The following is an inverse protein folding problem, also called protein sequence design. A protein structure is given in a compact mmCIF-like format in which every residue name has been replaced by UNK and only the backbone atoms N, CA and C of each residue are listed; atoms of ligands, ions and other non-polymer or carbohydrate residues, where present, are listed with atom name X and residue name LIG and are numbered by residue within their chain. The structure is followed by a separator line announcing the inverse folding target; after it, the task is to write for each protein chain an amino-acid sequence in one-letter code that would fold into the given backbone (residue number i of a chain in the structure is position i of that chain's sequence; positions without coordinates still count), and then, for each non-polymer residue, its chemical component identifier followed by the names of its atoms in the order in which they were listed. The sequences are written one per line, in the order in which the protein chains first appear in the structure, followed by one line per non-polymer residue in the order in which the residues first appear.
data_IF_916129741518
#
_entry.id   IF_916129741518
#
_cell.length_a   1.000
_cell.length_b   1.000
_cell.length_c   1.000
_cell.angle_alpha   90.00
_cell.angle_beta   90.00
_cell.angle_gamma   90.00
#
_symmetry.space_group_name_H-M   'P 1'
#
loop_
_entity.id
_entity.type
_entity.pdbx_description
1 polymer ?
#
# COMPACT_ATOMS: atom_id res chain seq x y z
N UNK A 1 -15.01 6.81 -7.83
CA UNK A 1 -14.33 8.06 -6.79
C UNK A 1 -13.08 7.84 -7.00
N UNK A 2 -12.31 9.08 -8.25
CA UNK A 2 -11.11 8.79 -8.40
C UNK A 2 -10.32 9.44 -6.95
N UNK A 3 -9.68 8.96 -5.99
CA UNK A 3 -9.25 9.51 -4.70
C UNK A 3 -7.73 9.60 -5.05
N UNK A 4 -7.06 11.11 -4.92
CA UNK A 4 -6.16 11.24 -5.14
C UNK A 4 -4.76 10.43 -3.86
N UNK A 5 -4.04 10.16 -4.72
CA UNK A 5 -2.64 9.55 -3.93
C UNK A 5 -1.54 10.21 -3.79
N UNK A 6 -1.30 10.14 -3.13
CA UNK A 6 0.40 11.09 -3.01
C UNK A 6 1.40 10.10 -3.16
N UNK A 7 2.61 10.44 -3.91
CA UNK A 7 3.93 9.81 -3.68
C UNK A 7 5.02 10.73 -2.78
N UNK A 8 6.32 9.97 -2.65
CA UNK A 8 6.84 10.57 -1.77
C UNK A 8 7.68 11.52 -3.36
N UNK A 9 8.40 12.54 -3.37
CA UNK A 9 9.28 13.47 -4.47
C UNK A 9 10.12 12.74 -5.00
N UNK A 10 10.75 11.82 -4.03
CA UNK A 10 12.28 10.85 -4.26
C UNK A 10 11.54 9.66 -5.26
N UNK A 11 10.79 9.07 -4.87
CA UNK A 11 9.72 7.63 -6.25
C UNK A 11 9.82 8.98 -7.24
N UNK A 12 8.77 10.04 -7.12
CA UNK A 12 8.53 10.91 -8.46
C UNK A 12 9.71 11.07 -9.35
N UNK A 13 11.14 11.29 -8.91
CA UNK A 13 12.45 11.81 -9.44
C UNK A 13 12.79 10.32 -9.98
N UNK A 14 12.88 9.47 -9.13
CA UNK A 14 13.06 8.29 -9.69
C UNK A 14 12.53 7.94 -11.25
N UNK A 15 10.97 7.88 -10.71
CA UNK A 15 9.84 8.05 -12.27
C UNK A 15 10.37 8.14 -13.60
N UNK A 16 10.65 9.73 -13.04
CA UNK A 16 10.77 10.41 -14.14
C UNK A 16 12.16 10.41 -14.44
N UNK A 17 12.78 9.99 -14.34
CA UNK A 17 14.92 9.42 -14.54
C UNK A 17 14.40 8.76 -14.92
N UNK A 18 13.55 7.00 -14.90
CA UNK A 18 13.43 6.35 -15.13
C UNK A 18 12.62 6.40 -16.75
N UNK A 19 11.75 6.69 -16.77
CA UNK A 19 10.47 7.16 -18.07
C UNK A 19 11.08 8.42 -18.59
N UNK A 20 10.84 9.17 -18.62
CA UNK A 20 11.21 10.46 -19.05
C UNK A 20 12.77 10.76 -19.58
N UNK A 21 13.97 9.97 -18.94
CA UNK A 21 14.91 10.15 -18.86
C UNK A 21 15.88 9.32 -19.46
N UNK A 22 15.12 8.19 -19.86
CA UNK A 22 16.07 6.55 -20.31
C UNK A 22 16.47 6.54 -19.36
N UNK A 23 16.94 6.95 -18.16
CA UNK A 23 17.96 6.19 -17.25
C UNK A 23 17.78 4.56 -16.72
N UNK A 24 16.94 3.96 -17.40
CA UNK A 24 16.92 2.40 -17.46
C UNK A 24 17.38 1.51 -16.35
N UNK A 25 19.19 2.06 -17.35
CA UNK A 25 20.37 1.24 -16.48
C UNK A 25 20.74 0.79 -15.59
N UNK A 26 20.15 2.12 -14.52
CA UNK A 26 20.56 1.43 -13.07
C UNK A 26 19.79 0.99 -12.28
N UNK A 27 19.77 0.13 -12.36
CA UNK A 27 19.27 -1.11 -11.57
C UNK A 27 19.02 -0.91 -10.24
N UNK A 28 19.71 -0.08 -9.28
CA UNK A 28 19.09 0.75 -8.07
C UNK A 28 18.20 1.35 -8.04
N UNK A 29 18.02 2.36 -9.04
CA UNK A 29 17.14 3.13 -8.95
C UNK A 29 15.69 2.64 -9.39
N UNK A 30 16.22 1.18 -10.21
CA UNK A 30 14.93 0.18 -10.78
C UNK A 30 14.05 -0.28 -9.26
N UNK A 31 15.19 -0.79 -8.29
CA UNK A 31 14.57 -1.84 -7.38
C UNK A 31 14.43 -0.81 -6.33
N UNK A 32 14.81 0.29 -6.54
CA UNK A 32 14.56 1.28 -5.57
C UNK A 32 12.38 1.63 -5.77
N UNK A 33 12.20 1.79 -7.03
CA UNK A 33 11.05 2.49 -7.61
C UNK A 33 9.88 1.13 -7.31
N UNK A 34 10.51 -0.08 -7.83
CA UNK A 34 9.78 -0.94 -7.44
C UNK A 34 9.10 -1.29 -6.15
N UNK A 35 9.97 -0.97 -4.80
CA UNK A 35 10.61 -1.39 -3.45
C UNK A 35 9.36 -0.58 -3.26
N UNK A 36 9.12 0.89 -3.31
CA UNK A 36 8.73 2.03 -2.89
C UNK A 36 7.16 2.03 -3.60
N UNK A 37 6.73 1.66 -4.87
CA UNK A 37 5.54 1.03 -5.14
C UNK A 37 4.75 0.35 -4.43
N UNK A 38 5.71 -1.13 -4.35
CA UNK A 38 4.83 -2.15 -3.72
C UNK A 38 4.89 -1.53 -2.14
N UNK A 39 5.40 -0.86 -1.53
CA UNK A 39 5.03 -0.71 -0.08
C UNK A 39 4.04 0.56 -0.16
N UNK A 40 3.77 1.27 -1.52
CA UNK A 40 2.58 2.25 -1.09
C UNK A 40 1.09 1.39 -1.83
N UNK A 41 1.29 -0.02 -2.34
CA UNK A 41 0.35 -0.34 -2.84
C UNK A 41 -0.28 -0.96 -1.73
N UNK A 42 1.07 -1.70 -0.86
CA UNK A 42 0.15 -2.20 0.60
C UNK A 42 -0.34 -1.55 1.54
N UNK A 43 0.20 0.00 1.66
CA UNK A 43 -0.80 0.45 1.95
C UNK A 43 -2.04 0.92 2.02
N UNK A 44 -2.20 0.99 0.49
CA UNK A 44 -3.28 1.50 0.20
C UNK A 44 -4.62 0.57 0.38
N UNK A 45 -4.15 -1.12 -0.06
CA UNK A 45 -4.47 -1.91 0.14
C UNK A 45 -5.43 -2.11 2.09
N UNK A 46 -4.11 -1.91 3.07
CA UNK A 46 -4.42 -1.81 4.30
C UNK A 46 -5.15 -0.85 4.42
N UNK A 47 -5.39 0.45 4.04
CA UNK A 47 -6.05 1.92 4.56
C UNK A 47 -7.55 1.19 4.22
N UNK A 48 -8.11 0.42 2.99
CA UNK A 48 -9.11 0.41 2.28
C UNK A 48 -9.77 -0.61 3.38
N UNK A 49 -8.78 -1.58 3.74
CA UNK A 49 -9.20 -3.02 4.53
C UNK A 49 -9.66 -2.34 5.49
N UNK A 50 -9.24 -1.69 6.48
CA UNK A 50 -9.36 -1.14 7.74
C UNK A 50 -10.64 0.22 7.41
N UNK A 51 -11.14 0.83 5.90
CA UNK A 51 -11.96 1.49 6.14
C UNK A 51 -12.72 0.44 6.05
N UNK A 52 -13.00 -0.20 5.22
CA UNK A 52 -14.19 -1.70 5.11
C UNK A 52 -14.36 -1.75 6.68
N UNK A 53 -13.80 -2.53 7.05
CA UNK A 53 -13.34 -2.96 8.97
C UNK A 53 -14.17 -2.17 9.95
N UNK A 54 -14.35 -0.93 9.66
CA UNK A 54 -15.06 0.48 9.92
C UNK A 54 -16.21 0.23 9.47
N UNK A 55 -16.54 0.58 8.69
CA UNK A 55 -17.92 1.11 7.68
C UNK A 55 -18.60 0.25 7.26
N UNK A 56 -18.18 -1.28 7.33
CA UNK A 56 -19.05 -2.14 7.25
C UNK A 56 -20.58 -2.49 7.43
N UNK A 57 -21.87 -2.88 6.47
CA UNK A 57 -22.74 -2.67 7.15
C UNK A 57 -23.60 -3.53 8.37
N UNK A 58 -22.78 -4.89 7.97
CA UNK A 58 -23.23 -6.13 8.84
C UNK A 58 -21.53 -6.61 9.70
N UNK A 59 -22.20 -6.99 10.76
CA UNK A 59 -21.10 -7.43 11.25
C UNK A 59 -20.01 -8.62 11.13
N UNK A 60 -20.41 -9.68 10.78
CA UNK A 60 -19.62 -10.59 9.67
C UNK A 60 -18.82 -9.91 8.73
N UNK A 61 -18.97 -9.14 7.83
CA UNK A 61 -17.83 -8.65 6.96
C UNK A 61 -17.10 -7.46 7.57
N UNK A 62 -17.33 -6.72 9.08
CA UNK A 62 -16.66 -5.41 9.83
C UNK A 62 -15.96 -6.48 10.69
N UNK A 63 -15.85 -8.19 11.19
CA UNK A 63 -14.88 -9.09 11.82
C UNK A 63 -13.87 -9.58 10.56
N UNK A 64 -14.63 -9.76 9.79
CA UNK A 64 -14.08 -10.35 7.95
C UNK A 64 -12.72 -9.62 7.96
N UNK A 65 -13.88 -8.52 7.49
CA UNK A 65 -12.09 -7.08 7.56
C UNK A 65 -11.24 -6.70 8.39
N UNK A 66 -11.82 -7.01 9.85
CA UNK A 66 -11.10 -7.00 10.68
C UNK A 66 -9.76 -7.92 10.80
N UNK A 67 -9.67 -9.05 10.68
CA UNK A 67 -9.16 -10.07 10.54
C UNK A 67 -8.11 -10.02 9.24
N UNK A 68 -8.78 -9.56 7.91
CA UNK A 68 -8.00 -9.42 6.76
C UNK A 68 -6.77 -8.27 6.79
N UNK A 69 -7.06 -7.50 7.61
CA UNK A 69 -6.47 -6.16 7.99
C UNK A 69 -5.37 -6.70 8.94
N UNK A 70 -6.20 -7.60 10.55
CA UNK A 70 -4.92 -7.50 11.23
C UNK A 70 -3.81 -8.66 10.73
N UNK A 71 -4.27 -9.59 9.76
CA UNK A 71 -3.45 -10.33 9.40
C UNK A 71 -1.99 -9.60 8.10
N UNK A 72 -2.77 -8.56 7.41
CA UNK A 72 -1.89 -7.75 6.24
C UNK A 72 -0.98 -6.95 6.78
N UNK A 73 -0.99 -6.36 8.74
CA UNK A 73 -0.48 -5.79 8.76
C UNK A 73 1.01 -6.64 10.07
N UNK A 74 0.52 -8.32 9.77
CA UNK A 74 0.98 -9.59 10.75
C UNK A 74 0.72 -9.11 12.38
N UNK A 75 -0.27 -8.53 12.78
CA UNK A 75 -0.22 -8.82 13.82
C UNK A 75 -0.68 -9.95 14.74
N UNK A 76 0.10 -10.31 15.74
CA UNK A 76 0.48 -11.75 16.80
C UNK A 76 -1.21 -12.05 17.10
N UNK A 77 -1.49 -13.26 16.79
CA UNK A 77 -2.65 -14.06 17.36
C UNK A 77 -3.35 -12.71 18.66
N UNK A 78 -2.11 -12.93 19.39
CA UNK A 78 -2.45 -12.85 21.11
C UNK A 78 -2.93 -11.03 21.55
N UNK A 79 -2.36 -10.74 20.63
CA UNK A 79 -3.33 -8.98 20.73
C UNK A 79 -4.10 -8.59 19.33
N UNK A 80 -4.73 -9.47 19.12
CA UNK A 80 -6.40 -9.47 18.24
C UNK A 80 -7.23 -9.19 19.21
N UNK A 81 -7.25 -9.11 20.27
CA UNK A 81 -8.48 -8.94 21.29
C UNK A 81 -9.29 -7.67 20.81
#
# INVERSE_FOLDING_TARGET
MNKNRKITNELMVALIKYHVLNMRDDEEMNKYIVSELEKKLKRMGNHDTYTKSKTASTEEEREEARQDYLDAVGMHPDFRW
#
